data_IF_491799946736
#
_entry.id   IF_491799946736
#
_cell.length_a   1.000
_cell.length_b   1.000
_cell.length_c   1.000
_cell.angle_alpha   90.00
_cell.angle_beta   90.00
_cell.angle_gamma   90.00
#
_symmetry.space_group_name_H-M   'P 1'
#
loop_
_entity.id
_entity.type
_entity.pdbx_description
1 polymer ?
#
# COMPACT_ATOMS: atom_id res chain seq x y z
N UNK A 1 -34.63 49.87 -55.63
CA UNK A 1 -33.79 49.49 -55.10
C UNK A 1 -33.47 50.14 -53.46
N UNK A 2 -33.55 49.69 -52.38
CA UNK A 2 -33.56 49.17 -51.12
C UNK A 2 -32.98 48.01 -50.60
N UNK A 3 -31.88 48.06 -50.39
CA UNK A 3 -31.34 46.40 -49.50
C UNK A 3 -31.02 46.82 -47.86
N UNK A 4 -32.38 46.48 -47.17
CA UNK A 4 -32.29 45.87 -45.83
C UNK A 4 -31.15 45.02 -45.49
N UNK A 5 -30.42 45.96 -44.84
CA UNK A 5 -29.19 45.25 -43.98
C UNK A 5 -30.05 44.34 -42.86
N UNK A 6 -29.62 43.21 -43.00
CA UNK A 6 -29.91 41.62 -42.66
C UNK A 6 -28.59 41.90 -40.95
N UNK A 7 -28.75 42.65 -40.46
CA UNK A 7 -27.86 42.98 -39.15
C UNK A 7 -27.80 41.34 -38.56
N UNK A 8 -27.25 40.83 -38.62
CA UNK A 8 -27.13 38.56 -38.06
C UNK A 8 -27.22 38.55 -36.95
N UNK A 9 -28.01 37.76 -36.36
CA UNK A 9 -28.82 37.74 -34.99
C UNK A 9 -27.78 37.34 -34.20
N UNK A 10 -26.49 37.11 -34.50
CA UNK A 10 -25.44 36.92 -34.12
C UNK A 10 -24.36 38.27 -33.44
N UNK A 11 -24.57 39.09 -34.35
CA UNK A 11 -24.26 40.73 -33.42
C UNK A 11 -25.85 41.25 -32.32
N UNK A 12 -26.48 40.92 -32.70
CA UNK A 12 -27.32 40.96 -31.63
C UNK A 12 -27.51 40.74 -30.24
N UNK A 13 -26.83 39.00 -30.55
CA UNK A 13 -26.36 38.13 -29.49
C UNK A 13 -25.14 38.98 -28.53
N UNK A 14 -23.97 39.33 -29.42
CA UNK A 14 -22.71 39.54 -28.88
C UNK A 14 -22.89 41.43 -27.93
N UNK A 15 -24.17 41.87 -28.50
CA UNK A 15 -24.43 43.23 -27.81
C UNK A 15 -24.93 42.90 -26.53
N UNK A 16 -25.96 42.48 -26.71
CA UNK A 16 -26.40 41.50 -25.15
C UNK A 16 -25.64 41.40 -24.52
N UNK A 17 -25.03 39.92 -24.81
CA UNK A 17 -23.67 39.43 -24.01
C UNK A 17 -22.97 40.73 -23.46
N UNK A 18 -22.64 41.50 -24.27
CA UNK A 18 -21.60 43.16 -23.80
C UNK A 18 -22.42 43.72 -22.34
N UNK A 19 -24.08 43.76 -22.88
CA UNK A 19 -24.33 44.51 -21.61
C UNK A 19 -24.64 43.89 -20.71
N UNK A 20 -24.77 42.46 -20.58
CA UNK A 20 -25.18 41.92 -19.36
C UNK A 20 -23.41 42.24 -18.60
N UNK A 21 -22.49 41.94 -18.84
CA UNK A 21 -21.22 42.14 -18.19
C UNK A 21 -20.80 43.60 -17.52
N UNK A 22 -21.46 44.51 -18.13
CA UNK A 22 -21.48 45.69 -17.15
C UNK A 22 -22.90 45.84 -16.95
N UNK A 23 -22.47 45.93 -15.65
CA UNK A 23 -23.83 46.44 -14.13
C UNK A 23 -25.25 46.17 -14.42
N UNK A 24 -25.95 45.95 -15.33
CA UNK A 24 -27.29 45.48 -14.67
C UNK A 24 -28.15 44.30 -15.03
N UNK A 25 -28.32 43.57 -14.21
CA UNK A 25 -28.85 41.94 -14.25
C UNK A 25 -30.34 41.87 -14.49
N UNK A 26 -31.35 42.52 -13.93
CA UNK A 26 -32.64 42.36 -13.77
C UNK A 26 -33.80 42.76 -14.58
N UNK A 27 -33.58 43.89 -15.63
CA UNK A 27 -34.25 44.28 -16.08
C UNK A 27 -34.40 43.41 -17.90
N UNK A 28 -33.87 42.73 -18.38
CA UNK A 28 -34.10 42.15 -19.62
C UNK A 28 -33.94 40.23 -19.63
N UNK A 29 -34.36 40.06 -18.46
CA UNK A 29 -35.06 38.43 -17.88
C UNK A 29 -37.01 38.80 -18.56
N UNK A 30 -37.59 39.55 -19.10
CA UNK A 30 -38.98 39.63 -19.39
C UNK A 30 -39.41 39.29 -20.93
N UNK A 31 -37.78 39.34 -21.68
CA UNK A 31 -38.69 39.19 -23.26
C UNK A 31 -37.62 38.31 -24.03
N UNK A 32 -36.83 36.92 -23.08
CA UNK A 32 -36.76 36.06 -23.59
C UNK A 32 -37.60 34.56 -23.68
N UNK A 33 -37.87 34.47 -24.42
CA UNK A 33 -38.62 32.88 -25.07
C UNK A 33 -38.07 31.68 -24.24
N UNK A 34 -38.79 30.82 -23.65
CA UNK A 34 -37.99 29.65 -22.65
C UNK A 34 -36.63 28.92 -23.85
N UNK A 35 -37.19 28.87 -25.10
CA UNK A 35 -35.66 28.05 -26.42
C UNK A 35 -34.43 29.16 -25.87
N UNK A 36 -34.74 30.71 -26.19
CA UNK A 36 -33.92 31.39 -26.18
C UNK A 36 -32.76 31.35 -24.94
N UNK A 37 -33.67 31.01 -23.79
CA UNK A 37 -33.13 30.99 -22.32
C UNK A 37 -32.74 29.64 -22.35
N UNK A 38 -32.70 28.30 -22.62
CA UNK A 38 -32.24 27.30 -22.93
C UNK A 38 -31.01 27.08 -23.60
N UNK A 39 -30.69 28.24 -24.93
CA UNK A 39 -30.09 28.57 -25.71
C UNK A 39 -28.38 28.99 -25.31
N UNK A 40 -29.25 30.34 -24.36
CA UNK A 40 -27.65 30.58 -23.46
C UNK A 40 -27.52 30.10 -22.51
N UNK A 41 -28.83 29.10 -21.72
CA UNK A 41 -27.70 28.37 -20.75
C UNK A 41 -26.72 27.06 -21.43
N UNK A 42 -26.94 27.24 -22.61
CA UNK A 42 -26.17 25.86 -23.81
C UNK A 42 -24.43 26.93 -23.55
N UNK A 43 -24.78 28.11 -24.34
CA UNK A 43 -23.63 28.97 -24.87
C UNK A 43 -22.97 29.01 -23.73
N UNK A 44 -23.63 29.51 -22.52
CA UNK A 44 -22.75 29.94 -20.92
C UNK A 44 -22.32 28.88 -20.74
N UNK A 45 -22.83 27.15 -20.74
CA UNK A 45 -22.03 26.31 -20.35
C UNK A 45 -20.79 26.28 -21.36
N UNK A 46 -20.92 25.94 -22.37
CA UNK A 46 -20.23 25.89 -23.57
C UNK A 46 -18.86 26.82 -23.82
N UNK A 47 -19.23 28.17 -23.03
CA UNK A 47 -17.91 28.87 -22.89
C UNK A 47 -17.58 29.04 -21.41
N UNK A 48 -17.79 28.23 -20.40
CA UNK A 48 -17.91 27.84 -19.46
C UNK A 48 -16.46 26.41 -19.15
N UNK A 49 -17.07 25.32 -20.58
CA UNK A 49 -16.46 24.73 -20.63
C UNK A 49 -14.96 25.16 -21.21
N UNK A 50 -15.05 25.76 -22.39
CA UNK A 50 -13.48 26.16 -22.74
C UNK A 50 -12.80 26.72 -21.99
N UNK A 51 -13.57 28.08 -21.35
CA UNK A 51 -12.55 28.77 -20.20
C UNK A 51 -12.47 27.67 -19.27
N UNK A 52 -12.86 26.36 -18.62
CA UNK A 52 -12.43 25.21 -17.58
C UNK A 52 -10.99 24.68 -18.59
N UNK A 53 -11.25 23.97 -19.75
CA UNK A 53 -9.99 23.73 -20.54
C UNK A 53 -9.00 24.44 -20.69
N UNK A 54 -9.15 25.37 -20.63
CA UNK A 54 -7.31 26.55 -21.16
C UNK A 54 -7.33 26.99 -19.62
N UNK A 55 -7.63 26.48 -18.68
CA UNK A 55 -7.43 26.79 -17.22
C UNK A 55 -6.35 25.33 -16.88
N UNK A 56 -7.37 24.36 -17.19
CA UNK A 56 -6.68 22.83 -16.82
C UNK A 56 -5.18 22.79 -18.03
N UNK A 57 -4.83 23.41 -19.23
CA UNK A 57 -3.50 23.50 -19.69
C UNK A 57 -2.51 24.39 -18.87
N UNK A 58 -3.14 25.40 -18.42
CA UNK A 58 -2.50 26.20 -17.48
C UNK A 58 -2.34 25.72 -16.26
N UNK A 59 -2.37 24.53 -15.78
CA UNK A 59 -2.55 23.95 -14.66
C UNK A 59 -1.36 22.63 -14.59
N UNK A 60 -1.71 22.21 -15.97
CA UNK A 60 -1.20 20.85 -16.14
C UNK A 60 0.25 21.57 -16.41
N UNK A 61 0.93 22.63 -16.99
CA UNK A 61 1.97 23.09 -17.23
C UNK A 61 2.53 23.23 -16.22
N UNK A 62 2.07 23.99 -14.91
CA UNK A 62 2.35 24.76 -13.93
C UNK A 62 2.95 23.42 -12.92
N UNK A 63 2.36 22.38 -12.89
CA UNK A 63 2.51 21.10 -12.74
C UNK A 63 3.86 20.12 -13.44
N UNK A 64 4.25 20.83 -14.55
CA UNK A 64 5.23 20.26 -15.08
C UNK A 64 4.61 18.71 -15.65
N UNK A 65 3.69 19.21 -15.92
CA UNK A 65 2.68 17.85 -16.85
C UNK A 65 2.59 18.19 -18.37
N UNK A 66 3.75 18.12 -19.27
CA UNK A 66 3.86 18.40 -20.34
C UNK A 66 3.21 17.34 -21.25
N UNK A 67 3.11 16.02 -20.98
CA UNK A 67 2.06 15.31 -21.73
C UNK A 67 0.80 15.44 -22.02
N UNK A 68 0.58 15.11 -23.06
CA UNK A 68 -1.14 15.90 -23.61
C UNK A 68 -1.66 14.48 -23.27
N UNK A 69 -1.65 13.16 -23.49
CA UNK A 69 -2.16 12.25 -22.88
C UNK A 69 -2.59 12.57 -22.08
N UNK A 70 -1.87 13.22 -20.68
CA UNK A 70 -2.38 13.28 -19.53
C UNK A 70 -3.65 14.19 -19.37
N UNK A 71 -3.52 15.53 -19.58
CA UNK A 71 -4.37 16.52 -19.79
C UNK A 71 -5.19 16.58 -20.77
N UNK A 72 -5.53 14.91 -21.36
CA UNK A 72 -6.94 14.70 -22.05
C UNK A 72 -7.64 13.68 -21.15
N UNK A 73 -7.00 12.91 -20.64
CA UNK A 73 -7.61 12.12 -19.59
C UNK A 73 -8.36 13.12 -18.66
N UNK A 74 -7.31 13.96 -18.04
CA UNK A 74 -8.13 14.74 -17.26
C UNK A 74 -8.95 15.72 -17.28
N UNK A 75 -8.99 15.57 -18.80
CA UNK A 75 -10.55 16.78 -19.52
C UNK A 75 -11.47 15.45 -18.89
N UNK A 76 -11.27 14.18 -19.41
CA UNK A 76 -11.79 13.18 -19.41
C UNK A 76 -13.21 12.78 -17.88
N UNK A 77 -11.78 12.75 -16.94
CA UNK A 77 -12.17 12.69 -15.45
C UNK A 77 -12.74 13.63 -14.96
N UNK A 78 -12.40 14.99 -15.35
CA UNK A 78 -13.48 16.55 -14.48
C UNK A 78 -14.79 16.09 -15.29
N UNK A 79 -15.52 15.56 -16.95
CA UNK A 79 -16.21 15.31 -17.11
C UNK A 79 -17.63 14.52 -16.37
N UNK A 80 -16.55 13.36 -16.41
CA UNK A 80 -16.87 12.03 -15.64
C UNK A 80 -17.09 12.43 -14.17
N UNK A 81 -16.55 13.16 -13.25
CA UNK A 81 -16.97 13.66 -11.76
C UNK A 81 -18.10 14.61 -11.91
N UNK A 82 -18.59 15.55 -13.10
CA UNK A 82 -19.85 16.99 -13.08
C UNK A 82 -21.06 15.41 -13.20
N UNK A 83 -20.67 14.30 -13.98
CA UNK A 83 -21.55 13.25 -14.13
C UNK A 83 -22.57 12.54 -12.91
N UNK A 84 -21.33 11.98 -12.37
CA UNK A 84 -21.37 11.04 -11.57
C UNK A 84 -21.33 11.87 -9.77
N UNK A 85 -22.01 13.39 -9.56
CA UNK A 85 -22.16 13.73 -8.19
C UNK A 85 -20.86 14.60 -7.80
N UNK A 86 -19.56 14.82 -8.84
CA UNK A 86 -19.13 15.56 -8.30
C UNK A 86 -19.10 17.12 -7.93
N UNK A 87 -20.63 17.61 -8.92
CA UNK A 87 -21.44 18.60 -8.47
C UNK A 87 -20.86 19.16 -6.51
N UNK A 88 -21.91 17.84 -5.74
CA UNK A 88 -21.91 17.72 -4.83
C UNK A 88 -20.40 18.09 -3.39
N UNK A 89 -19.30 17.73 -4.15
CA UNK A 89 -18.42 18.16 -3.51
C UNK A 89 -17.95 19.71 -3.10
N UNK A 90 -17.83 19.78 -2.10
CA UNK A 90 -17.08 21.00 -1.67
C UNK A 90 -15.93 21.46 -1.72
N UNK A 91 -15.43 21.33 -3.19
CA UNK A 91 -14.13 21.77 -3.56
C UNK A 91 -14.73 23.30 -4.99
N UNK A 92 -13.53 23.97 -4.98
CA UNK A 92 -13.06 24.84 -5.96
C UNK A 92 -12.84 23.90 -7.21
N UNK A 93 -13.33 24.59 -8.64
CA UNK A 93 -13.17 24.18 -10.05
C UNK A 93 -11.89 24.06 -10.28
N UNK A 94 -11.03 24.77 -9.46
CA UNK A 94 -9.67 24.52 -9.66
C UNK A 94 -8.83 23.82 -9.09
N UNK A 95 -9.85 22.76 -7.72
CA UNK A 95 -9.18 22.58 -6.81
C UNK A 95 -9.87 20.77 -7.78
N UNK A 96 -11.07 20.49 -8.18
CA UNK A 96 -11.42 19.81 -8.93
C UNK A 96 -10.47 19.05 -9.97
N UNK A 97 -9.74 20.27 -10.84
CA UNK A 97 -9.18 20.30 -12.02
C UNK A 97 -7.59 19.34 -11.38
N UNK A 98 -7.12 20.06 -10.43
CA UNK A 98 -5.38 19.73 -10.19
C UNK A 98 -5.90 18.36 -9.41
N UNK A 99 -6.53 17.73 -9.05
CA UNK A 99 -7.01 16.29 -8.60
C UNK A 99 -7.59 15.48 -9.44
N UNK A 100 -8.58 15.80 -10.65
CA UNK A 100 -8.17 15.14 -11.82
C UNK A 100 -6.94 14.70 -12.96
N UNK A 101 -6.40 16.24 -12.32
CA UNK A 101 -4.77 15.84 -13.10
C UNK A 101 -3.63 14.98 -12.25
N UNK A 102 -3.93 15.12 -10.99
CA UNK A 102 -3.20 13.68 -10.22
C UNK A 102 -3.26 12.74 -10.17
N UNK A 103 -4.53 12.15 -10.50
CA UNK A 103 -5.21 11.37 -10.73
C UNK A 103 -4.80 10.53 -11.79
N UNK A 104 -5.24 11.42 -13.15
CA UNK A 104 -4.26 11.39 -14.29
C UNK A 104 -2.79 10.60 -14.90
N UNK A 105 -2.55 11.91 -14.26
CA UNK A 105 -0.65 11.54 -14.31
C UNK A 105 -0.36 10.17 -13.31
N UNK A 106 -1.15 10.13 -12.01
CA UNK A 106 -1.12 8.61 -11.50
C UNK A 106 -1.32 7.16 -12.53
N UNK A 107 -2.42 7.47 -13.24
CA UNK A 107 -2.58 6.44 -14.27
C UNK A 107 -1.92 6.09 -15.96
N UNK A 108 -1.04 7.13 -15.71
CA UNK A 108 -0.19 7.21 -17.07
C UNK A 108 1.13 7.07 -16.41
N UNK A 109 1.45 6.98 -14.90
CA UNK A 109 2.62 6.61 -14.87
C UNK A 109 3.80 7.75 -14.48
N UNK A 110 2.92 9.21 -14.44
CA UNK A 110 3.84 10.13 -14.68
C UNK A 110 4.09 10.98 -13.50
N UNK A 111 5.90 11.05 -13.06
CA UNK A 111 5.78 11.88 -11.85
C UNK A 111 5.39 13.47 -11.80
N UNK A 112 4.88 14.39 -10.65
CA UNK A 112 4.51 15.46 -10.46
C UNK A 112 4.41 16.19 -8.89
N UNK A 113 4.85 16.96 -8.90
CA UNK A 113 4.79 17.41 -7.48
C UNK A 113 3.56 17.76 -6.91
N UNK A 114 3.45 16.95 -5.88
CA UNK A 114 2.40 16.66 -4.86
C UNK A 114 2.91 17.99 -3.78
N UNK A 115 3.27 18.93 -3.63
CA UNK A 115 3.53 19.94 -2.92
C UNK A 115 2.58 21.09 -3.96
N UNK A 116 3.19 21.89 -4.71
CA UNK A 116 3.02 22.11 -6.00
C UNK A 116 0.84 21.64 -6.16
N UNK A 117 0.57 20.98 -6.44
CA UNK A 117 -0.74 20.36 -6.50
C UNK A 117 -1.12 20.75 -5.19
N UNK A 118 -0.91 20.52 -4.09
CA UNK A 118 -1.87 21.07 -2.64
C UNK A 118 -1.61 22.35 -2.94
N UNK A 119 -0.96 23.26 -3.05
CA UNK A 119 -1.01 25.01 -3.14
C UNK A 119 -2.13 25.27 -4.58
N UNK A 120 -1.90 24.52 -5.68
CA UNK A 120 -2.58 24.94 -6.58
C UNK A 120 -4.16 24.72 -6.45
N UNK A 121 -4.70 23.52 -5.39
CA UNK A 121 -5.78 23.27 -5.23
C UNK A 121 -6.49 24.13 -4.78
N UNK A 122 -5.89 25.09 -3.76
CA UNK A 122 -6.17 25.63 -2.49
C UNK A 122 -6.40 25.23 -1.14
N UNK A 123 -6.05 23.61 -0.81
CA UNK A 123 -6.68 22.71 0.03
C UNK A 123 -5.60 22.69 0.75
N UNK A 124 -5.84 22.24 2.12
CA UNK A 124 -5.05 21.67 3.37
C UNK A 124 -4.65 20.70 2.70
N UNK A 125 -3.28 20.18 3.25
CA UNK A 125 -3.22 18.48 2.80
C UNK A 125 -3.37 17.62 2.93
N UNK A 126 -4.41 17.60 4.75
CA UNK A 126 -5.03 16.76 5.31
C UNK A 126 -6.22 16.62 3.87
N UNK A 127 -6.83 18.08 3.84
CA UNK A 127 -8.21 17.76 3.37
C UNK A 127 -7.89 17.98 1.54
N UNK A 128 -6.59 17.60 1.00
CA UNK A 128 -6.20 17.33 -0.51
C UNK A 128 -6.29 16.14 -0.63
N UNK A 129 -5.76 15.20 0.67
CA UNK A 129 -5.43 13.74 0.15
C UNK A 129 -7.25 12.95 0.44
N UNK A 130 -7.88 13.41 1.46
CA UNK A 130 -8.82 13.15 1.41
C UNK A 130 -10.07 13.38 0.42
N UNK A 131 -9.98 14.57 -0.43
CA UNK A 131 -10.39 15.01 -1.56
C UNK A 131 -10.56 14.27 -2.46
N UNK A 132 -9.00 13.73 -3.09
CA UNK A 132 -7.94 12.88 -4.34
C UNK A 132 -8.80 11.23 -3.69
N UNK A 133 -9.13 11.32 -2.48
CA UNK A 133 -9.41 9.68 -2.38
C UNK A 133 -10.83 9.50 -2.38
N UNK A 134 -11.87 10.51 -1.77
CA UNK A 134 -13.04 10.75 -2.36
C UNK A 134 -13.35 10.32 -4.00
N UNK A 135 -12.68 11.38 -4.94
CA UNK A 135 -12.94 11.36 -6.24
C UNK A 135 -12.62 10.34 -6.68
N UNK A 136 -11.36 9.73 -6.59
CA UNK A 136 -10.33 8.10 -6.64
C UNK A 136 -11.89 7.31 -6.73
N UNK A 137 -12.32 7.34 -5.10
CA UNK A 137 -13.26 6.18 -5.58
C UNK A 137 -14.82 6.19 -6.37
N UNK A 138 -15.43 7.81 -6.03
CA UNK A 138 -16.24 7.74 -6.86
C UNK A 138 -16.42 7.69 -8.40
N UNK A 139 -14.80 8.02 -9.22
CA UNK A 139 -14.41 7.84 -9.85
C UNK A 139 -13.79 6.55 -10.75
N UNK A 140 -14.47 5.25 -9.34
CA UNK A 140 -13.80 3.87 -9.64
C UNK A 140 -12.63 3.75 -10.22
N UNK A 141 -11.67 4.88 -9.81
CA UNK A 141 -10.32 4.84 -10.52
C UNK A 141 -9.00 4.46 -9.21
N UNK A 142 -9.42 2.76 -8.79
CA UNK A 142 -8.15 2.11 -7.79
C UNK A 142 -6.87 1.83 -8.24
N UNK A 143 -5.86 2.61 -8.13
CA UNK A 143 -4.57 1.78 -8.59
C UNK A 143 -4.96 0.54 -7.49
N UNK A 144 -4.48 -0.30 -8.37
CA UNK A 144 -4.48 -2.28 -7.89
C UNK A 144 -3.33 -2.39 -7.57
N UNK A 145 -3.21 -2.48 -6.07
CA UNK A 145 -1.82 -2.50 -5.43
C UNK A 145 -2.04 -4.02 -5.15
N UNK A 146 -0.73 -4.74 -5.54
CA UNK A 146 -0.79 -6.34 -5.37
C UNK A 146 0.40 -6.71 -4.21
N UNK A 147 -0.38 -7.64 -3.52
CA UNK A 147 0.77 -8.46 -2.46
C UNK A 147 2.08 -8.34 -2.73
N UNK A 148 2.29 -8.50 -4.34
CA UNK A 148 3.99 -8.50 -4.52
C UNK A 148 4.85 -7.40 -4.35
N UNK A 149 3.45 -6.25 -4.82
CA UNK A 149 4.61 -4.92 -4.73
C UNK A 149 4.81 -4.42 -3.28
N UNK A 150 3.81 -4.82 -2.63
CA UNK A 150 3.36 -4.67 -1.03
C UNK A 150 4.71 -4.99 -0.46
N UNK A 151 5.06 -6.29 -0.53
CA UNK A 151 5.76 -7.14 -0.22
C UNK A 151 7.51 -6.49 -0.29
N UNK A 152 7.56 -6.00 -1.83
CA UNK A 152 9.01 -5.33 -1.99
C UNK A 152 9.27 -3.75 -1.59
N UNK A 153 8.02 -3.11 -1.30
CA UNK A 153 8.11 -1.82 -1.15
C UNK A 153 8.12 -1.62 0.49
N UNK A 154 7.80 -2.83 1.07
CA UNK A 154 8.11 -2.74 2.67
C UNK A 154 9.35 -3.93 3.03
N UNK A 155 9.61 -4.44 1.91
CA UNK A 155 10.95 -5.29 2.54
C UNK A 155 10.73 -6.49 3.22
N UNK A 156 9.47 -6.81 2.76
CA UNK A 156 8.58 -8.31 3.52
C UNK A 156 8.77 -9.38 2.66
N UNK A 157 9.55 -9.88 1.45
CA UNK A 157 9.60 -10.61 0.83
C UNK A 157 9.31 -12.04 1.07
N UNK A 158 10.01 -12.36 2.17
CA UNK A 158 9.93 -13.53 2.64
C UNK A 158 8.19 -13.75 3.42
N UNK A 159 7.26 -13.06 3.32
CA UNK A 159 6.29 -13.39 3.54
C UNK A 159 4.94 -13.33 2.78
N UNK A 160 5.49 -13.08 1.21
CA UNK A 160 4.88 -12.69 0.01
C UNK A 160 3.88 -14.27 -0.11
N UNK A 161 4.32 -15.17 0.02
CA UNK A 161 3.87 -16.27 -0.46
C UNK A 161 2.83 -16.95 0.97
N UNK A 162 2.83 -16.95 1.48
CA UNK A 162 1.99 -16.87 2.91
C UNK A 162 0.71 -15.67 2.66
N UNK A 163 1.07 -14.77 2.21
CA UNK A 163 0.31 -13.60 2.14
C UNK A 163 -0.76 -13.47 1.01
N UNK A 164 -0.34 -14.21 -0.23
CA UNK A 164 -1.03 -14.88 -1.17
C UNK A 164 -2.14 -15.61 -0.96
N UNK A 165 -1.53 -17.03 0.30
CA UNK A 165 -2.49 -18.02 0.49
C UNK A 165 -3.10 -18.04 1.68
N UNK A 166 -3.05 -16.80 2.42
CA UNK A 166 -4.08 -15.89 3.19
C UNK A 166 -4.87 -15.37 1.98
N UNK A 167 -5.03 -14.87 0.84
CA UNK A 167 -5.03 -13.95 0.56
C UNK A 167 -6.82 -14.81 -0.75
N UNK A 168 -6.10 -16.14 -0.73
CA UNK A 168 -6.81 -17.14 -1.43
C UNK A 168 -7.94 -17.82 -0.92
N UNK A 169 -7.95 -17.69 0.61
CA UNK A 169 -8.50 -18.53 1.36
C UNK A 169 -9.64 -17.63 1.87
N UNK A 170 -8.93 -16.51 2.50
CA UNK A 170 -9.92 -15.51 2.54
C UNK A 170 -11.01 -15.25 1.52
N UNK A 171 -10.68 -15.45 -0.26
CA UNK A 171 -11.45 -15.21 -0.94
C UNK A 171 -12.37 -16.34 -1.03
N UNK A 172 -11.93 -17.57 -0.11
CA UNK A 172 -12.72 -18.85 -0.44
C UNK A 172 -13.57 -18.73 0.25
N UNK A 173 -13.58 -18.45 1.53
CA UNK A 173 -14.44 -17.94 2.95
C UNK A 173 -15.54 -17.22 2.70
N UNK A 174 -15.29 -15.85 2.39
CA UNK A 174 -15.86 -14.93 1.77
C UNK A 174 -16.73 -14.57 0.91
N UNK A 175 -16.56 -15.58 -0.15
CA UNK A 175 -17.39 -15.57 -1.71
C UNK A 175 -18.37 -16.39 -1.66
N UNK A 176 -18.96 -17.01 -0.63
CA UNK A 176 -19.83 -17.72 0.38
C UNK A 176 -21.26 -16.67 0.12
N UNK A 177 -20.49 -15.29 1.28
CA UNK A 177 -21.31 -14.08 1.60
C UNK A 177 -21.02 -12.92 0.78
N UNK A 178 -20.28 -13.17 -1.08
CA UNK A 178 -20.64 -12.30 -1.93
C UNK A 178 -19.96 -10.89 -1.50
N UNK A 179 -19.39 -10.72 -0.56
CA UNK A 179 -18.99 -9.51 0.12
C UNK A 179 -17.66 -8.80 -0.03
N UNK A 180 -16.73 -9.37 -0.82
CA UNK A 180 -15.15 -9.09 -1.05
C UNK A 180 -14.73 -9.04 -2.16
N UNK A 181 -14.49 -7.66 -2.16
CA UNK A 181 -13.59 -7.55 -3.69
C UNK A 181 -11.72 -7.46 -3.54
N UNK A 182 -11.30 -8.27 -3.62
CA UNK A 182 -9.60 -8.76 -3.20
C UNK A 182 -9.02 -7.94 -4.02
N UNK A 183 -9.28 -7.06 -5.30
CA UNK A 183 -8.58 -6.02 -5.95
C UNK A 183 -8.49 -4.56 -5.30
N UNK A 184 -9.46 -4.78 -4.20
CA UNK A 184 -9.31 -3.83 -3.22
C UNK A 184 -8.34 -3.85 -2.61
N UNK A 185 -7.02 -2.36 -2.13
CA UNK A 185 -6.16 -2.08 -1.38
C UNK A 185 -5.61 -2.86 -0.48
N UNK A 186 -7.08 -2.92 0.40
CA UNK A 186 -7.32 -3.21 1.86
C UNK A 186 -7.50 -4.56 1.98
N UNK A 187 -7.68 -5.49 1.70
CA UNK A 187 -7.38 -6.60 1.53
C UNK A 187 -5.94 -7.50 1.65
N UNK A 188 -5.38 -6.49 0.34
CA UNK A 188 -4.23 -7.12 -0.47
C UNK A 188 -2.78 -6.13 0.96
N UNK A 189 -3.16 -5.23 1.43
CA UNK A 189 -2.17 -4.95 2.42
C UNK A 189 -2.67 -5.53 3.63
N UNK A 190 -4.24 -5.72 4.38
CA UNK A 190 -4.18 -6.46 5.31
C UNK A 190 -3.64 -8.19 5.46
N UNK A 191 -3.62 -9.05 4.28
CA UNK A 191 -2.98 -10.09 4.00
C UNK A 191 -1.05 -9.65 3.94
N UNK A 192 -0.94 -9.00 3.89
CA UNK A 192 0.73 -8.97 3.96
C UNK A 192 0.91 -8.52 5.56
N UNK A 193 0.09 -7.57 5.98
CA UNK A 193 0.40 -7.36 7.76
C UNK A 193 -0.44 -8.76 8.37
N UNK A 194 -1.09 -9.62 7.87
CA UNK A 194 -1.42 -11.02 8.53
C UNK A 194 0.04 -11.66 8.45
N UNK A 195 0.44 -11.60 7.30
CA UNK A 195 1.78 -12.68 7.16
C UNK A 195 2.85 -12.35 7.92
N UNK A 196 2.91 -10.94 8.00
CA UNK A 196 4.42 -10.70 8.63
C UNK A 196 4.07 -10.72 10.02
N UNK A 197 2.93 -10.74 10.53
CA UNK A 197 2.52 -10.63 12.17
C UNK A 197 2.84 -12.48 12.51
N UNK A 198 2.76 -13.15 11.99
CA UNK A 198 3.22 -14.74 12.29
C UNK A 198 4.57 -14.83 12.01
N UNK A 199 4.69 -14.46 11.03
CA UNK A 199 6.32 -14.47 10.69
C UNK A 199 7.33 -13.48 11.35
N UNK A 200 7.28 -12.92 12.64
CA UNK A 200 7.45 -11.57 12.89
C UNK A 200 8.60 -10.68 12.22
N UNK A 201 8.27 -10.70 10.97
CA UNK A 201 8.75 -9.70 9.48
C UNK A 201 8.30 -8.41 10.68
N UNK A 202 9.37 -7.19 11.15
CA UNK A 202 9.24 -5.80 10.73
C UNK A 202 8.74 -5.31 9.95
N UNK A 203 7.24 -4.43 9.65
CA UNK A 203 6.75 -4.16 9.12
C UNK A 203 6.30 -2.53 9.28
N UNK A 204 6.61 -1.63 8.66
CA UNK A 204 5.51 -0.26 9.11
C UNK A 204 3.92 -0.39 8.73
N UNK A 205 3.30 -0.40 9.97
CA UNK A 205 1.86 -0.55 10.05
C UNK A 205 0.82 0.73 9.49
N UNK A 206 1.87 1.66 10.07
CA UNK A 206 1.05 3.22 9.78
C UNK A 206 1.11 3.19 8.35
N UNK A 207 2.41 3.42 7.09
CA UNK A 207 2.18 3.18 6.01
C UNK A 207 1.48 2.12 4.94
N UNK A 208 1.42 1.17 5.41
CA UNK A 208 0.15 -0.10 5.21
C UNK A 208 -1.23 0.35 5.08
N UNK A 209 -1.66 1.00 6.42
CA UNK A 209 -2.82 1.54 6.89
C UNK A 209 -2.69 2.50 5.42
N UNK A 210 -2.04 3.26 5.71
CA UNK A 210 -2.36 4.48 4.65
C UNK A 210 -2.62 4.03 2.98
N UNK A 211 -1.56 2.99 2.52
CA UNK A 211 -2.06 2.26 1.20
C UNK A 211 -3.33 1.73 1.43
N UNK A 212 -3.89 1.09 2.63
CA UNK A 212 -5.49 0.41 2.01
C UNK A 212 -6.54 1.47 2.18
N UNK A 213 -6.34 2.80 2.18
CA UNK A 213 -7.04 3.50 1.35
C UNK A 213 -8.50 3.70 2.21
N UNK A 214 -8.49 2.81 3.48
CA UNK A 214 -10.01 2.54 4.76
C UNK A 214 -9.96 2.61 5.35
N UNK A 215 -10.77 2.97 6.62
CA UNK A 215 -11.50 3.09 7.92
C UNK A 215 -10.97 2.47 8.62
N UNK A 216 -9.84 2.89 9.67
CA UNK A 216 -9.14 2.28 10.67
C UNK A 216 -9.83 1.10 11.32
N UNK A 217 -11.56 1.11 11.68
CA UNK A 217 -12.08 -0.04 12.26
C UNK A 217 -12.38 -1.11 11.98
N UNK A 218 -12.17 -0.79 10.31
CA UNK A 218 -12.55 -1.63 9.11
C UNK A 218 -11.03 -2.42 8.60
N UNK A 219 -10.05 -1.75 8.60
CA UNK A 219 -9.36 -2.10 8.64
C UNK A 219 -8.56 -3.16 9.76
N UNK A 220 -9.01 -2.66 10.60
CA UNK A 220 -8.25 -3.87 11.57
C UNK A 220 -9.47 -4.95 12.09
N UNK A 221 -10.67 -4.74 11.58
CA UNK A 221 -11.28 -5.95 11.46
C UNK A 221 -10.68 -7.13 10.40
N UNK A 222 -10.73 -6.53 9.03
CA UNK A 222 -9.96 -7.32 8.05
C UNK A 222 -8.66 -8.33 8.48
N UNK A 223 -7.59 -7.17 9.02
CA UNK A 223 -6.56 -8.10 9.49
C UNK A 223 -6.48 -9.15 10.73
N UNK A 224 -7.53 -8.71 11.65
CA UNK A 224 -7.88 -9.73 12.52
C UNK A 224 -8.41 -10.88 11.76
N UNK A 225 -9.48 -11.14 11.20
CA UNK A 225 -9.87 -11.94 9.96
C UNK A 225 -8.70 -12.94 9.72
N UNK A 226 -7.78 -12.06 8.90
CA UNK A 226 -6.73 -12.84 7.77
C UNK A 226 -5.47 -13.06 8.80
N UNK A 227 -5.38 -12.31 9.83
CA UNK A 227 -4.65 -13.05 11.03
C UNK A 227 -4.42 -14.69 11.20
N UNK A 228 -5.80 -15.04 12.04
CA UNK A 228 -6.90 -16.46 12.21
C UNK A 228 -6.20 -17.30 10.42
N UNK A 229 -6.62 -17.00 9.88
CA UNK A 229 -6.08 -17.62 9.11
C UNK A 229 -4.69 -18.13 8.84
N UNK A 230 -4.07 -17.15 8.71
CA UNK A 230 -2.35 -16.66 8.92
C UNK A 230 -1.90 -18.18 9.65
N UNK A 231 -2.12 -17.98 10.87
CA UNK A 231 -2.28 -18.41 12.23
C UNK A 231 -2.28 -20.37 11.73
N UNK A 232 -3.72 -20.50 11.23
CA UNK A 232 -3.76 -21.95 11.17
C UNK A 232 -2.95 -22.49 9.80
N UNK A 233 -2.77 -21.72 9.08
CA UNK A 233 -1.97 -21.82 7.39
C UNK A 233 -0.36 -22.46 8.11
N UNK A 234 0.25 -21.53 9.00
CA UNK A 234 1.55 -21.82 9.62
C UNK A 234 1.80 -22.82 10.48
N UNK A 235 0.41 -22.98 11.21
CA UNK A 235 0.52 -24.39 11.99
C UNK A 235 0.55 -25.64 11.23
N UNK A 236 -0.06 -25.57 10.51
CA UNK A 236 -0.43 -26.46 9.38
C UNK A 236 1.10 -26.65 8.26
N UNK A 237 1.78 -25.97 8.23
CA UNK A 237 3.16 -26.09 7.65
C UNK A 237 3.94 -26.81 8.21
N UNK A 238 3.72 -26.25 10.30
CA UNK A 238 4.32 -26.58 10.89
C UNK A 238 3.81 -28.37 11.33
N UNK A 239 3.01 -28.77 11.12
CA UNK A 239 2.43 -30.31 11.80
C UNK A 239 2.89 -31.08 10.61
N UNK A 240 2.66 -30.55 9.21
CA UNK A 240 2.98 -31.20 8.12
C UNK A 240 5.03 -31.00 7.96
N UNK A 241 5.57 -29.89 8.42
CA UNK A 241 7.16 -30.35 8.64
C UNK A 241 7.40 -31.39 9.85
N UNK A 242 6.39 -31.67 10.73
CA UNK A 242 6.96 -32.11 11.96
C UNK A 242 6.81 -33.70 12.08
N UNK A 243 6.56 -34.59 10.55
CA UNK A 243 7.52 -35.50 10.62
C UNK A 243 9.03 -35.98 10.96
N UNK A 244 9.82 -35.12 10.96
CA UNK A 244 11.21 -34.95 11.20
C UNK A 244 11.73 -33.74 12.58
N UNK A 245 12.05 -34.37 13.81
CA UNK A 245 12.64 -33.82 14.64
C UNK A 245 12.29 -32.53 15.27
N UNK A 246 11.15 -32.57 16.19
CA UNK A 246 11.12 -31.58 17.21
C UNK A 246 12.53 -32.06 17.96
N UNK A 247 13.41 -30.49 18.04
CA UNK A 247 14.72 -30.89 18.37
C UNK A 247 14.71 -31.31 20.14
N UNK A 248 15.47 -32.49 19.83
CA UNK A 248 15.68 -33.30 21.30
C UNK A 248 16.72 -32.28 22.12
N UNK A 249 16.11 -31.67 23.17
CA UNK A 249 16.82 -31.12 24.01
C UNK A 249 17.81 -31.93 24.42
N UNK A 250 19.07 -31.37 24.36
CA UNK A 250 20.38 -31.71 25.30
C UNK A 250 19.95 -32.99 25.97
N UNK A 251 18.95 -32.65 27.11
CA UNK A 251 18.86 -33.76 28.20
C UNK A 251 17.93 -34.90 27.79
N UNK A 252 17.00 -34.91 26.47
CA UNK A 252 16.51 -35.66 25.48
C UNK A 252 17.09 -36.77 25.22
N UNK A 253 18.28 -36.17 24.62
CA UNK A 253 20.08 -36.69 23.92
C UNK A 253 20.54 -37.69 25.09
N UNK A 254 20.65 -37.30 26.14
CA UNK A 254 21.38 -37.66 27.11
C UNK A 254 20.90 -38.94 27.81
N UNK A 255 19.38 -38.54 28.45
CA UNK A 255 18.57 -39.73 28.46
C UNK A 255 18.53 -40.68 28.02
N UNK A 256 18.46 -40.91 26.02
CA UNK A 256 18.39 -41.69 25.22
C UNK A 256 19.90 -42.73 25.21
N UNK A 257 21.40 -42.12 25.31
CA UNK A 257 21.89 -42.51 25.80
C UNK A 257 22.26 -43.45 27.14
N UNK A 258 21.86 -42.86 28.21
CA UNK A 258 22.10 -43.74 29.66
C UNK A 258 20.64 -44.57 29.29
N UNK A 259 19.77 -44.78 28.15
CA UNK A 259 18.82 -45.87 28.26
C UNK A 259 19.29 -46.90 27.62
N UNK A 260 19.98 -47.08 26.92
CA UNK A 260 20.27 -47.67 25.88
C UNK A 260 21.59 -48.73 26.01
N UNK A 261 22.50 -48.41 27.45
CA UNK A 261 23.60 -48.69 27.91
C UNK A 261 23.16 -49.99 28.69
N UNK A 262 22.45 -51.01 28.49
CA UNK A 262 22.13 -51.97 29.50
C UNK A 262 23.95 -53.04 28.61
N UNK A 263 24.38 -54.00 29.54
CA UNK A 263 26.02 -53.86 29.53
C UNK A 263 26.82 -55.10 29.57
N UNK A 264 26.60 -55.37 28.31
CA UNK A 264 27.44 -56.17 27.64
C UNK A 264 28.36 -55.95 26.28
N UNK A 265 29.07 -54.76 26.26
CA UNK A 265 30.22 -55.00 25.68
C UNK A 265 31.87 -54.18 25.92
N UNK A 266 32.59 -55.20 26.22
CA UNK A 266 33.83 -55.11 26.54
C UNK A 266 34.96 -54.11 25.56
N UNK A 267 35.76 -53.52 25.58
CA UNK A 267 37.40 -52.81 24.95
C UNK A 267 37.35 -51.75 24.04
N UNK A 268 37.86 -50.93 24.68
CA UNK A 268 38.38 -50.13 23.80
C UNK A 268 38.48 -49.19 22.67
N UNK A 269 39.01 -48.14 22.62
CA UNK A 269 39.76 -47.32 22.88
C UNK A 269 39.70 -46.25 23.02
N UNK A 270 39.84 -44.93 23.43
CA UNK A 270 40.19 -43.65 23.91
C UNK A 270 39.64 -42.64 23.64
N UNK A 271 39.05 -41.54 24.23
CA UNK A 271 38.90 -39.87 24.30
C UNK A 271 39.39 -39.69 25.88
N UNK A 272 39.94 -38.60 25.83
CA UNK A 272 40.53 -38.55 26.85
C UNK A 272 39.15 -38.18 27.84
N UNK A 273 38.90 -38.33 29.43
CA UNK A 273 38.47 -36.99 30.23
C UNK A 273 39.52 -37.40 31.52
N UNK A 274 39.93 -36.32 31.72
CA UNK A 274 40.88 -36.08 32.95
C UNK A 274 40.09 -36.07 33.76
N UNK A 275 40.03 -37.09 34.63
CA UNK A 275 39.76 -37.06 36.21
C UNK A 275 40.81 -37.16 37.58
N UNK A 276 40.76 -35.60 38.12
CA UNK A 276 41.37 -35.35 39.03
C UNK A 276 41.11 -36.24 40.19
N UNK A 277 41.88 -37.24 40.13
CA UNK A 277 42.19 -37.73 41.26
C UNK A 277 43.10 -37.43 42.14
N UNK A 278 43.49 -36.64 43.16
CA UNK A 278 44.71 -36.01 43.57
C UNK A 278 45.22 -37.25 44.66
N UNK A 279 44.99 -38.35 44.30
CA UNK A 279 45.82 -39.73 44.78
C UNK A 279 47.14 -40.18 43.61
N UNK A 280 46.37 -39.92 42.55
CA UNK A 280 47.47 -40.59 41.20
C UNK A 280 48.72 -39.89 41.22
N UNK A 281 48.70 -38.52 41.50
CA UNK A 281 50.17 -37.22 41.31
C UNK A 281 51.08 -37.59 42.10
N UNK A 282 50.73 -38.14 43.49
CA UNK A 282 51.52 -38.14 44.10
C UNK A 282 52.43 -39.59 44.33
N UNK A 283 52.10 -40.58 43.73
CA UNK A 283 52.48 -41.88 43.42
C UNK A 283 53.97 -41.24 42.27
N UNK A 284 53.25 -40.85 41.23
CA UNK A 284 54.26 -40.29 40.39
C UNK A 284 55.50 -39.75 40.80
N UNK A 285 55.11 -38.35 41.60
CA UNK A 285 55.94 -37.39 42.02
C UNK A 285 57.14 -38.30 42.85
N UNK A 286 56.75 -39.47 43.42
CA UNK A 286 57.92 -40.32 44.49
C UNK A 286 58.55 -41.62 43.54
N UNK A 287 58.07 -41.53 42.28
CA UNK A 287 58.62 -42.17 41.84
C UNK A 287 59.99 -41.65 41.03
N UNK A 288 59.18 -40.55 40.29
CA UNK A 288 60.05 -39.26 39.77
C UNK A 288 61.06 -39.25 40.68
N UNK A 289 61.14 -38.77 41.85
CA UNK A 289 62.17 -38.58 42.92
C UNK A 289 63.24 -39.70 43.60
N UNK A 290 62.83 -40.69 43.44
CA UNK A 290 63.27 -41.77 43.32
C UNK A 290 64.34 -42.48 42.64
N UNK A 291 64.04 -41.80 41.01
CA UNK A 291 64.79 -42.19 39.56
C UNK A 291 65.88 -41.12 39.67
N UNK A 292 65.75 -39.72 40.32
CA UNK A 292 66.48 -38.73 39.97
C UNK A 292 67.94 -38.69 41.63
N UNK A 293 67.45 -39.58 42.49
CA UNK A 293 68.02 -39.81 43.74
C UNK A 293 69.18 -41.05 43.27
N UNK A 294 68.69 -41.91 42.48
CA UNK A 294 69.59 -43.06 42.47
C UNK A 294 70.26 -42.70 40.86
N UNK A 295 70.21 -41.91 40.27
CA UNK A 295 70.62 -41.26 38.85
C UNK A 295 72.04 -40.36 39.96
N UNK A 296 71.90 -39.63 40.81
CA UNK A 296 72.70 -38.84 41.30
C UNK A 296 73.52 -39.97 41.92
N UNK A 297 73.50 -41.08 42.65
CA UNK A 297 73.76 -41.58 43.61
C UNK A 297 74.94 -43.21 42.46
N UNK A 298 74.27 -43.22 41.52
CA UNK A 298 75.23 -43.88 40.76
C UNK A 298 75.99 -42.80 39.79
N UNK A 299 76.43 -41.60 39.88
CA UNK A 299 77.05 -40.92 38.73
C UNK A 299 78.56 -40.53 40.33
N UNK A 300 78.45 -40.84 41.50
CA UNK A 300 79.56 -41.26 42.02
C UNK A 300 80.20 -42.40 42.10
#
# INVERSE_FOLDING_TARGET
MKANAATSSADQFRAIFEKVNRKQPLALLGILNEQDLTLLKLEIKKELEISTTHNLKNLAHKLGLTSPKVVRKAEELIRLLAVQGGTGLALSMSGKAVICLEIAATLASCSFDKTLAVRLSGLTRPQYVASSQTVSRLLNVSSSVCVADLCVTHSATAARDLAAKVLKQYETENKIKGQVDIALPVYQTAAVIAACKVMKIKVDKRRMFETSRSKRAVYDKVVEGMTKIAESLHAEKASKSGGTKRGKTLMDMVEENLRNESPEKKLKVEEEEKDDNANDKEADFEEWKRKILEAAAAAE
#
